data_IF_615886626330
#
_entry.id   IF_615886626330
#
_cell.length_a   1.000
_cell.length_b   1.000
_cell.length_c   1.000
_cell.angle_alpha   90.00
_cell.angle_beta   90.00
_cell.angle_gamma   90.00
#
_symmetry.space_group_name_H-M   'P 1'
#
loop_
_entity.id
_entity.type
_entity.pdbx_description
1 polymer ?
#
# COMPACT_ATOMS: atom_id res chain seq x y z
N UNK A 1 2.27 25.69 11.39
CA UNK A 1 2.94 24.83 10.62
C UNK A 1 2.88 23.43 10.30
N UNK A 2 2.68 23.05 9.58
CA UNK A 2 2.78 21.64 8.73
C UNK A 2 3.65 20.73 9.26
N UNK A 3 3.85 20.16 10.11
CA UNK A 3 4.79 18.58 10.22
C UNK A 3 5.18 17.94 9.00
N UNK A 4 6.25 18.44 8.45
CA UNK A 4 6.65 17.28 7.49
C UNK A 4 7.05 15.89 7.57
N UNK A 5 6.48 14.75 6.95
CA UNK A 5 6.25 13.53 7.47
C UNK A 5 7.66 13.10 7.24
N UNK A 6 7.95 12.31 8.08
CA UNK A 6 9.33 11.76 8.47
C UNK A 6 9.30 10.38 8.53
N UNK A 7 10.36 10.05 7.48
CA UNK A 7 10.59 8.47 7.45
C UNK A 7 11.90 7.97 8.66
N UNK A 8 11.82 7.42 9.75
CA UNK A 8 12.65 7.34 10.78
C UNK A 8 13.10 6.11 10.42
N UNK A 9 12.61 4.65 9.85
CA UNK A 9 13.30 3.55 9.25
C UNK A 9 12.66 3.18 8.13
N UNK A 10 13.30 2.05 7.59
CA UNK A 10 13.47 1.59 6.47
C UNK A 10 13.85 -0.17 6.19
N UNK A 11 13.09 -0.94 6.27
CA UNK A 11 12.72 -2.52 6.16
C UNK A 11 12.73 -2.75 4.69
N UNK A 12 13.08 -3.56 4.29
CA UNK A 12 13.06 -5.02 2.93
C UNK A 12 11.76 -4.89 3.21
N UNK A 13 10.81 -4.98 2.11
CA UNK A 13 9.79 -5.58 2.11
C UNK A 13 9.40 -7.09 0.96
N UNK A 14 10.43 -8.00 1.11
CA UNK A 14 10.89 -9.33 0.28
C UNK A 14 9.09 -9.79 0.12
N UNK A 15 8.27 -10.11 -0.65
CA UNK A 15 7.42 -11.15 -0.49
C UNK A 15 6.29 -10.55 -0.47
N UNK A 16 5.78 -9.56 -0.15
CA UNK A 16 4.84 -8.33 -0.28
C UNK A 16 4.24 -7.66 -1.26
N UNK A 17 3.32 -7.66 -1.77
CA UNK A 17 2.39 -6.93 -2.65
C UNK A 17 1.28 -6.12 -1.70
N UNK A 18 1.17 -4.60 -2.66
CA UNK A 18 -0.09 -3.57 -1.92
C UNK A 18 -0.71 -4.29 -3.02
N UNK A 19 -2.11 -3.94 -2.57
CA UNK A 19 -3.40 -4.38 -3.26
C UNK A 19 -4.28 -3.01 -3.82
N UNK A 20 -4.09 -2.76 -5.11
CA UNK A 20 -5.25 -1.92 -5.45
C UNK A 20 -6.52 -2.44 -6.17
N UNK A 21 -7.39 -1.49 -5.63
CA UNK A 21 -8.76 -1.22 -6.96
C UNK A 21 -8.70 -0.59 -7.91
N UNK A 22 -8.39 -1.13 -8.82
CA UNK A 22 -8.04 -0.34 -10.33
C UNK A 22 -9.64 0.02 -11.40
N UNK A 23 -10.92 -0.41 -10.66
CA UNK A 23 -12.29 -0.52 -11.44
C UNK A 23 -12.68 0.78 -10.90
N UNK A 24 -13.88 0.99 -11.48
CA UNK A 24 -15.13 1.90 -11.40
C UNK A 24 -15.88 0.57 -10.55
N UNK A 25 -16.46 1.05 -9.02
CA UNK A 25 -17.09 0.67 -7.97
C UNK A 25 -18.10 -0.39 -8.70
N UNK A 26 -18.67 -1.59 -8.39
CA UNK A 26 -18.22 -2.10 -7.07
C UNK A 26 -16.63 -2.85 -7.62
N UNK A 27 -15.86 -3.10 -6.68
CA UNK A 27 -13.97 -3.47 -7.04
C UNK A 27 -14.21 -4.71 -8.24
N UNK A 28 -14.03 -4.18 -9.09
CA UNK A 28 -14.06 -5.24 -10.73
C UNK A 28 -12.63 -5.66 -10.95
N UNK A 29 -11.74 -4.74 -10.80
CA UNK A 29 -10.14 -5.22 -11.04
C UNK A 29 -9.31 -5.00 -10.13
N UNK A 30 -9.00 -5.70 -9.60
CA UNK A 30 -7.65 -5.97 -8.35
C UNK A 30 -6.47 -5.93 -8.57
N UNK A 31 -5.54 -5.25 -8.57
CA UNK A 31 -4.32 -5.39 -8.93
C UNK A 31 -3.22 -5.46 -7.72
N UNK A 32 -2.24 -6.14 -7.93
CA UNK A 32 -1.00 -6.03 -7.03
C UNK A 32 0.00 -5.31 -7.35
N UNK A 33 0.83 -4.64 -6.35
CA UNK A 33 2.36 -4.35 -7.26
C UNK A 33 3.20 -4.86 -6.20
N UNK A 34 4.14 -5.19 -6.34
CA UNK A 34 5.55 -5.80 -4.59
C UNK A 34 5.89 -4.24 -4.35
N UNK A 35 5.88 -4.50 -3.08
CA UNK A 35 6.47 -3.44 -2.02
C UNK A 35 8.19 -3.33 -2.28
N UNK A 36 8.50 -2.59 -2.34
CA UNK A 36 9.91 -2.53 -1.94
C UNK A 36 10.45 -1.78 -0.93
N UNK A 37 9.81 -1.45 0.34
CA UNK A 37 10.23 -1.37 1.79
C UNK A 37 8.86 -0.96 2.18
N UNK A 38 9.03 -1.54 3.62
CA UNK A 38 8.38 -1.35 4.69
C UNK A 38 9.19 0.53 5.47
N UNK A 39 8.10 1.38 5.55
CA UNK A 39 8.82 2.85 6.25
C UNK A 39 8.19 3.10 7.61
N UNK A 40 9.25 3.34 8.09
CA UNK A 40 8.21 3.66 9.95
C UNK A 40 8.38 5.43 9.85
N UNK A 41 6.75 5.67 9.58
CA UNK A 41 6.56 7.15 9.29
C UNK A 41 6.09 7.77 10.95
N UNK A 42 6.63 9.18 10.90
CA UNK A 42 6.29 9.86 11.49
C UNK A 42 5.18 10.78 11.29
N UNK A 43 4.46 11.47 11.64
CA UNK A 43 3.77 12.95 11.51
C UNK A 43 3.10 13.46 12.68
N UNK A 44 2.03 14.33 12.40
CA UNK A 44 1.57 14.71 13.31
C UNK A 44 0.10 13.80 14.18
N UNK A 45 -0.10 12.68 13.82
CA UNK A 45 -0.92 11.67 14.14
C UNK A 45 -0.56 10.75 14.43
N UNK A 46 1.10 10.76 14.62
CA UNK A 46 1.60 9.43 15.37
C UNK A 46 2.53 9.00 14.47
N UNK A 47 2.77 7.67 14.97
CA UNK A 47 3.73 6.82 13.79
C UNK A 47 3.22 6.01 13.01
N UNK A 48 3.65 5.69 12.34
CA UNK A 48 2.78 4.39 11.37
C UNK A 48 3.49 3.56 10.49
N UNK A 49 3.69 2.62 10.48
CA UNK A 49 4.30 1.57 9.08
C UNK A 49 3.22 1.64 7.94
N UNK A 50 4.13 1.89 6.64
CA UNK A 50 3.56 2.32 5.23
C UNK A 50 4.49 1.47 4.60
N UNK A 51 4.11 0.77 3.74
CA UNK A 51 4.25 -0.41 2.60
C UNK A 51 4.81 0.83 1.32
N UNK A 52 5.70 1.07 0.57
CA UNK A 52 5.98 1.59 -0.15
C UNK A 52 6.26 0.79 -1.80
N UNK A 53 5.26 0.75 -2.38
CA UNK A 53 5.49 0.19 -4.06
C UNK A 53 6.36 1.61 -4.66
N UNK A 54 6.95 0.78 -6.43
CA UNK A 54 7.61 1.59 -6.92
C UNK A 54 7.31 3.01 -7.20
N UNK A 55 5.94 3.06 -7.62
CA UNK A 55 5.47 4.59 -8.23
C UNK A 55 5.24 5.07 -7.11
N UNK A 56 5.30 4.83 -5.56
CA UNK A 56 5.17 5.98 -4.27
C UNK A 56 6.64 6.41 -4.04
N UNK A 57 7.83 5.26 -4.48
CA UNK A 57 8.87 5.73 -3.99
C UNK A 57 9.66 6.82 -5.42
N UNK A 58 8.71 6.57 -6.34
CA UNK A 58 9.29 7.21 -7.44
C UNK A 58 8.52 8.86 -7.43
N UNK A 59 7.56 9.08 -6.55
CA UNK A 59 7.23 10.29 -6.25
C UNK A 59 5.65 10.30 -7.17
N UNK A 60 5.09 9.34 -7.74
CA UNK A 60 4.00 9.09 -8.33
C UNK A 60 2.91 8.73 -7.61
N UNK A 61 1.66 9.76 -8.04
CA UNK A 61 0.33 8.68 -7.24
C UNK A 61 -0.13 7.44 -7.79
N UNK A 62 -0.38 6.68 -6.83
CA UNK A 62 -0.61 5.05 -6.97
C UNK A 62 -2.24 5.37 -7.86
N UNK A 63 -1.93 4.19 -9.16
CA UNK A 63 -3.14 4.19 -9.47
C UNK A 63 -4.34 3.44 -9.21
N UNK A 64 -5.21 3.86 -8.55
CA UNK A 64 -6.62 3.10 -7.74
C UNK A 64 -6.01 3.19 -6.18
N UNK A 65 -7.21 2.75 -6.03
CA UNK A 65 -7.77 2.88 -4.20
C UNK A 65 -6.96 1.81 -3.79
N UNK A 66 -6.31 2.17 -2.58
CA UNK A 66 -5.10 0.95 -2.07
C UNK A 66 -6.45 0.08 -1.37
N UNK A 67 -6.39 -0.83 -1.52
CA UNK A 67 -6.98 -2.10 -0.24
C UNK A 67 -6.39 -2.91 1.31
N UNK A 68 -4.95 -2.80 0.56
CA UNK A 68 -4.63 -3.44 1.84
C UNK A 68 -2.89 -4.16 1.54
N UNK A 69 -2.47 -4.91 2.30
CA UNK A 69 -0.88 -5.60 1.51
C UNK A 69 -1.32 -7.40 2.02
N UNK A 70 -0.70 -7.57 1.38
CA UNK A 70 -0.54 -8.86 1.19
C UNK A 70 0.88 -9.49 1.34
N UNK A 71 1.29 -11.21 1.37
CA UNK A 71 2.49 -11.81 0.76
C UNK A 71 1.97 -12.40 -0.18
N UNK A 72 2.89 -12.41 -1.36
CA UNK A 72 3.32 -13.79 -2.77
C UNK A 72 2.49 -14.70 -2.56
N UNK A 73 1.33 -15.25 -3.07
CA UNK A 73 0.82 -16.73 -3.41
C UNK A 73 -0.40 -16.46 -1.86
N UNK A 74 -0.83 -15.51 -1.30
CA UNK A 74 -1.92 -14.93 -0.41
C UNK A 74 -3.26 -14.75 -1.19
N UNK A 75 -4.36 -15.41 -1.00
CA UNK A 75 -5.49 -15.64 -1.75
C UNK A 75 -5.72 -13.73 -1.91
N UNK A 76 -6.32 -13.33 -3.42
CA UNK A 76 -6.34 -12.04 -2.98
C UNK A 76 -8.63 -12.04 -2.75
N UNK A 77 -8.98 -13.02 -2.42
CA UNK A 77 -10.58 -13.20 -2.49
C UNK A 77 -11.12 -12.31 -0.99
N UNK A 78 -10.06 -11.90 0.02
CA UNK A 78 -10.63 -10.70 0.84
C UNK A 78 -11.32 -9.90 0.77
N UNK A 79 -10.64 -8.95 -0.30
CA UNK A 79 -10.70 -7.66 -0.57
C UNK A 79 -11.81 -7.75 -2.27
N UNK A 80 -12.09 -9.15 -2.74
CA UNK A 80 -13.66 -9.28 -3.15
C UNK A 80 -14.74 -9.10 -2.55
N UNK A 81 -14.32 -10.19 -1.74
CA UNK A 81 -15.56 -10.70 -0.50
C UNK A 81 -16.26 -9.68 0.31
N UNK A 82 -15.26 -8.40 0.94
CA UNK A 82 -16.41 -7.26 1.60
C UNK A 82 -17.01 -6.60 0.75
N UNK A 83 -17.48 -7.00 -0.34
CA UNK A 83 -18.63 -6.20 -1.31
C UNK A 83 -19.80 -7.22 -1.01
N UNK A 84 -20.25 -8.45 -0.59
CA UNK A 84 -20.79 -9.01 -0.55
C UNK A 84 -22.35 -8.62 0.35
#
# INVERSE_FOLDING_TARGET
MVMAQRITQIIPASGWLAVYDVGSPPVQDVRTRPIVCWALMEDQAGTRVVGMDADMVAGQSPRGRFLGYVREGESLGRFKAELA
#
